data_IF_694180738918
#
_entry.id   IF_694180738918
#
_cell.length_a   1.000
_cell.length_b   1.000
_cell.length_c   1.000
_cell.angle_alpha   90.00
_cell.angle_beta   90.00
_cell.angle_gamma   90.00
#
_symmetry.space_group_name_H-M   'P 1'
#
loop_
_entity.id
_entity.type
_entity.pdbx_description
1 polymer ?
#
# COMPACT_ATOMS: atom_id res chain seq x y z
N UNK A 1 16.60 6.39 -20.18
CA UNK A 1 15.14 6.93 -20.46
C UNK A 1 14.40 5.52 -21.34
N UNK A 2 13.25 5.64 -20.70
CA UNK A 2 11.99 4.42 -21.21
C UNK A 2 10.68 5.96 -21.19
N UNK A 3 10.06 5.77 -22.68
CA UNK A 3 9.18 6.04 -23.15
C UNK A 3 7.92 5.04 -22.90
N UNK A 4 7.06 5.77 -22.10
CA UNK A 4 5.12 5.17 -22.33
C UNK A 4 4.45 5.06 -22.98
N UNK A 5 4.01 4.81 -23.99
CA UNK A 5 3.42 4.69 -25.16
C UNK A 5 1.99 3.96 -25.29
N UNK A 6 1.09 4.63 -25.66
CA UNK A 6 -0.20 4.15 -25.84
C UNK A 6 -0.42 2.89 -26.46
N UNK A 7 -0.22 1.70 -26.31
CA UNK A 7 -0.59 0.76 -26.98
C UNK A 7 -1.45 0.40 -28.22
N UNK A 8 -2.64 1.24 -28.68
CA UNK A 8 -3.24 1.64 -29.41
C UNK A 8 -3.25 2.86 -30.54
N UNK A 9 -2.88 3.83 -30.43
CA UNK A 9 -2.74 5.03 -30.89
C UNK A 9 -1.25 5.25 -31.27
N UNK A 10 -0.04 4.77 -30.39
CA UNK A 10 1.40 5.18 -30.26
C UNK A 10 1.94 6.04 -30.07
N UNK A 11 0.45 6.75 -29.47
CA UNK A 11 1.08 8.46 -28.54
C UNK A 11 1.88 8.22 -27.33
N UNK A 12 2.90 8.81 -27.10
CA UNK A 12 3.57 9.09 -26.56
C UNK A 12 2.69 9.67 -24.93
N UNK A 13 2.89 9.23 -24.10
CA UNK A 13 1.97 8.93 -22.75
C UNK A 13 3.25 10.05 -21.81
N UNK A 14 4.44 9.57 -21.58
CA UNK A 14 5.23 9.98 -20.65
C UNK A 14 6.51 9.22 -20.75
N UNK A 15 7.39 10.55 -20.49
CA UNK A 15 9.34 9.79 -20.55
C UNK A 15 9.02 9.78 -18.54
N UNK A 16 10.21 8.66 -18.68
CA UNK A 16 10.32 8.02 -17.49
C UNK A 16 11.70 7.73 -16.98
N UNK A 17 12.67 7.90 -16.02
CA UNK A 17 13.94 7.54 -16.18
C UNK A 17 13.90 5.89 -15.89
N UNK A 18 14.81 5.48 -16.89
CA UNK A 18 15.63 3.72 -16.93
C UNK A 18 15.60 3.23 -15.52
N UNK A 19 15.50 3.98 -14.51
CA UNK A 19 16.60 3.58 -12.80
C UNK A 19 15.37 3.18 -12.35
N UNK A 20 14.83 2.25 -12.35
CA UNK A 20 13.61 2.15 -11.06
C UNK A 20 13.98 1.20 -10.18
N UNK A 21 15.18 0.67 -9.86
CA UNK A 21 15.51 -0.09 -8.93
C UNK A 21 16.55 0.74 -8.21
N UNK A 22 16.67 1.68 -8.48
CA UNK A 22 17.60 2.61 -7.38
C UNK A 22 16.50 3.45 -6.47
N UNK A 23 15.47 3.68 -7.54
CA UNK A 23 14.05 4.18 -6.65
C UNK A 23 13.40 3.39 -5.39
N UNK A 24 13.49 2.43 -5.59
CA UNK A 24 13.20 0.79 -4.85
C UNK A 24 14.09 0.77 -3.45
N UNK A 25 15.39 0.97 -3.51
CA UNK A 25 16.30 1.12 -2.55
C UNK A 25 16.17 1.76 -1.57
N UNK A 26 15.94 2.84 -1.86
CA UNK A 26 15.92 4.43 -1.18
C UNK A 26 14.28 4.22 -0.67
N UNK A 27 13.50 3.40 -1.40
CA UNK A 27 11.87 3.43 -0.82
C UNK A 27 12.29 2.54 0.59
N UNK A 28 13.09 1.19 0.83
CA UNK A 28 13.49 0.52 2.42
C UNK A 28 13.77 1.36 3.26
N UNK A 29 14.75 2.05 2.83
CA UNK A 29 15.30 3.00 3.60
C UNK A 29 14.52 4.21 4.58
N UNK A 30 14.05 4.91 3.61
CA UNK A 30 13.09 6.06 4.32
C UNK A 30 11.62 5.09 4.95
N UNK A 31 11.23 4.17 4.99
CA UNK A 31 9.75 3.81 5.52
C UNK A 31 10.21 2.89 6.56
N UNK A 32 11.65 2.91 7.25
CA UNK A 32 12.29 2.22 8.60
C UNK A 32 12.14 3.24 9.59
N UNK A 33 12.12 4.59 9.31
CA UNK A 33 12.05 5.72 10.23
C UNK A 33 10.88 6.27 10.68
N UNK A 34 9.80 5.44 10.30
CA UNK A 34 8.24 5.83 11.01
C UNK A 34 8.06 4.66 11.95
N UNK A 35 8.43 3.67 12.47
CA UNK A 35 8.45 2.38 13.49
C UNK A 35 8.17 3.10 14.64
N UNK A 36 7.33 3.66 15.39
CA UNK A 36 6.97 4.16 16.56
C UNK A 36 5.51 4.23 16.75
N UNK A 37 4.56 3.30 17.92
CA UNK A 37 3.48 2.72 18.36
C UNK A 37 2.10 3.90 17.79
N UNK A 38 0.79 3.31 17.14
CA UNK A 38 -0.70 3.25 17.21
C UNK A 38 -1.06 3.15 15.95
N UNK A 39 -2.53 2.37 16.16
CA UNK A 39 -3.20 2.24 15.32
C UNK A 39 -3.81 3.42 14.43
N UNK A 40 -2.95 4.30 13.51
CA UNK A 40 -3.63 5.31 12.44
C UNK A 40 -3.74 4.55 11.59
N UNK A 41 -4.99 4.77 10.83
CA UNK A 41 -5.84 4.01 9.90
C UNK A 41 -5.58 5.11 8.79
N UNK A 42 -5.36 6.15 8.77
CA UNK A 42 -4.46 6.79 7.95
C UNK A 42 -3.12 7.72 8.57
N UNK A 43 -2.12 7.96 7.73
CA UNK A 43 -0.91 8.37 7.94
C UNK A 43 -0.36 9.20 6.91
N UNK A 44 0.23 10.03 7.30
CA UNK A 44 0.87 11.06 6.49
C UNK A 44 2.04 10.62 6.03
N UNK A 45 2.69 10.65 4.57
CA UNK A 45 3.37 10.32 3.91
C UNK A 45 4.06 11.50 3.69
N UNK A 46 5.61 11.29 2.21
CA UNK A 46 6.27 12.41 1.84
C UNK A 46 5.68 13.62 0.86
N UNK A 47 4.46 12.46 0.26
CA UNK A 47 3.79 13.20 -0.79
C UNK A 47 2.17 13.25 -1.06
N UNK A 48 1.68 12.91 0.07
CA UNK A 48 0.04 12.99 0.15
C UNK A 48 0.09 11.89 1.62
N UNK A 49 -0.98 11.06 1.74
CA UNK A 49 -1.28 9.86 2.87
C UNK A 49 -1.53 8.54 2.67
N UNK A 50 -1.25 7.80 3.22
CA UNK A 50 -1.44 6.39 3.41
C UNK A 50 -2.76 5.34 4.04
N UNK A 51 -3.57 4.21 4.22
CA UNK A 51 -4.31 4.05 4.96
C UNK A 51 -4.00 3.06 4.72
N UNK A 52 -4.72 2.25 6.10
CA UNK A 52 -4.65 0.54 6.32
C UNK A 52 -5.55 0.49 7.23
N UNK A 53 -6.97 -0.41 7.05
CA UNK A 53 -7.96 -0.49 7.92
C UNK A 53 -8.37 -1.73 7.76
N UNK A 54 -8.50 -2.89 9.40
CA UNK A 54 -9.11 -3.98 9.19
C UNK A 54 -10.28 -4.01 10.50
N UNK A 55 -11.14 -4.69 10.31
CA UNK A 55 -12.39 -5.25 10.67
C UNK A 55 -12.97 -6.12 10.55
N UNK A 56 -14.05 -6.55 11.70
CA UNK A 56 -14.86 -7.27 11.16
C UNK A 56 -15.45 -7.64 10.10
N UNK A 57 -16.02 -8.47 9.56
CA UNK A 57 -16.89 -8.80 8.55
C UNK A 57 -18.00 -9.03 8.50
N UNK A 58 -18.97 -8.13 8.44
CA UNK A 58 -20.29 -8.13 8.95
C UNK A 58 -21.31 -10.06 8.67
N UNK A 59 -21.74 -10.14 9.84
CA UNK A 59 -22.19 -11.62 9.92
C UNK A 59 -21.29 -12.68 9.93
N UNK A 60 -19.90 -12.56 10.29
CA UNK A 60 -19.12 -13.54 9.92
C UNK A 60 -18.47 -13.41 11.63
N UNK A 61 -17.69 -14.95 11.55
CA UNK A 61 -16.18 -15.08 12.52
C UNK A 61 -15.21 -14.47 11.54
N UNK A 62 -15.36 -13.55 10.95
CA UNK A 62 -14.04 -13.22 9.72
C UNK A 62 -13.71 -11.96 10.11
N UNK A 63 -12.16 -11.33 9.72
CA UNK A 63 -11.98 -9.97 9.27
C UNK A 63 -11.78 -9.69 7.98
N UNK A 64 -11.98 -8.50 7.44
CA UNK A 64 -12.00 -7.64 6.40
C UNK A 64 -10.90 -6.56 6.33
N UNK A 65 -10.20 -6.44 5.01
CA UNK A 65 -9.41 -5.09 4.99
C UNK A 65 -9.57 -4.42 3.66
N UNK A 66 -8.77 -3.09 3.70
CA UNK A 66 -8.46 -2.40 2.79
C UNK A 66 -7.46 -1.34 3.22
N UNK A 67 -6.47 -1.05 1.97
CA UNK A 67 -5.69 0.03 1.95
C UNK A 67 -5.62 1.01 0.82
N UNK A 68 -5.27 1.90 0.45
CA UNK A 68 -4.57 2.70 0.03
C UNK A 68 -4.11 4.24 0.16
N UNK A 69 -3.99 5.03 -0.99
CA UNK A 69 -2.83 6.01 -0.83
C UNK A 69 -3.96 7.46 -1.38
N UNK A 70 -3.08 8.40 -1.22
CA UNK A 70 -3.77 9.67 -1.83
C UNK A 70 -2.71 10.81 -1.74
N UNK A 71 -2.24 11.51 -3.16
CA UNK A 71 -0.90 11.88 -3.65
C UNK A 71 -2.04 13.58 -3.85
N UNK A 72 -0.96 14.27 -3.25
CA UNK A 72 -1.12 15.90 -3.27
C UNK A 72 -0.44 16.49 -3.89
N UNK A 73 0.60 16.02 -4.86
CA UNK A 73 1.62 16.54 -5.51
C UNK A 73 1.97 16.16 -6.76
N UNK A 74 0.92 15.14 -7.37
CA UNK A 74 0.94 14.58 -8.52
C UNK A 74 0.01 13.18 -8.99
N UNK A 75 0.02 12.64 -9.73
CA UNK A 75 -0.50 11.56 -10.16
C UNK A 75 0.56 10.59 -10.37
N UNK A 76 0.89 9.09 -9.50
CA UNK A 76 1.30 7.50 -10.23
C UNK A 76 1.24 6.99 -11.22
N UNK A 77 1.63 6.77 -11.99
CA UNK A 77 1.97 6.12 -12.73
C UNK A 77 2.60 4.57 -12.78
N UNK A 78 3.07 4.27 -11.45
CA UNK A 78 3.44 3.25 -11.17
C UNK A 78 3.43 2.89 -9.44
N UNK A 79 3.43 2.12 -8.76
CA UNK A 79 3.29 2.09 -7.39
C UNK A 79 3.58 0.49 -7.37
N UNK A 80 4.20 -0.02 -5.72
CA UNK A 80 4.41 -0.87 -5.09
C UNK A 80 3.23 -1.17 -3.84
N UNK A 81 2.60 -1.52 -3.65
CA UNK A 81 1.75 -1.92 -2.20
C UNK A 81 1.91 -3.30 -2.05
N UNK A 82 2.68 -3.26 -0.43
CA UNK A 82 2.90 -4.48 0.31
C UNK A 82 1.92 -4.52 1.86
N UNK A 83 1.38 -5.34 1.82
CA UNK A 83 0.25 -5.49 3.37
C UNK A 83 1.20 -6.55 4.08
N UNK A 84 0.92 -6.68 5.36
CA UNK A 84 1.41 -7.72 5.98
C UNK A 84 0.33 -7.72 7.16
N UNK A 85 -0.60 -9.29 7.57
CA UNK A 85 -1.17 -9.11 8.66
C UNK A 85 -0.59 -10.11 9.45
N UNK A 86 -1.00 -10.46 11.01
CA UNK A 86 -0.38 -11.20 11.71
C UNK A 86 -1.25 -11.27 12.99
N UNK A 87 -1.54 -12.73 13.01
CA UNK A 87 -2.46 -12.81 14.55
C UNK A 87 -1.44 -12.46 16.11
N UNK A 88 -2.20 -11.50 16.66
CA UNK A 88 -1.54 -11.28 17.57
C UNK A 88 -1.00 -12.06 19.25
N UNK A 89 -2.04 -12.90 19.27
CA UNK A 89 -2.50 -14.02 20.37
C UNK A 89 -2.72 -15.22 19.99
N UNK A 90 -2.45 -15.92 18.94
CA UNK A 90 -3.05 -17.07 18.46
C UNK A 90 -1.50 -18.27 18.10
N UNK A 91 -0.36 -17.63 18.03
CA UNK A 91 0.83 -18.28 17.46
C UNK A 91 0.87 -18.50 16.10
N UNK A 92 0.73 -17.91 15.16
CA UNK A 92 1.57 -18.74 13.86
C UNK A 92 0.71 -18.30 12.73
N UNK A 93 -0.62 -17.58 12.39
CA UNK A 93 -0.98 -16.82 11.13
C UNK A 93 -0.80 -15.81 11.12
N UNK A 94 -0.30 -15.51 10.01
CA UNK A 94 0.17 -14.28 8.91
C UNK A 94 0.02 -14.14 7.66
N UNK A 95 -0.36 -13.40 6.47
CA UNK A 95 -0.61 -13.49 5.47
C UNK A 95 -0.10 -11.73 4.62
N UNK A 96 0.39 -12.04 3.40
CA UNK A 96 0.95 -10.82 2.75
C UNK A 96 0.10 -10.82 1.50
N UNK A 97 0.27 -9.58 1.33
CA UNK A 97 -0.65 -9.09 -0.04
C UNK A 97 0.09 -7.98 -0.48
N UNK A 98 0.13 -8.29 -1.76
CA UNK A 98 0.94 -7.10 -2.83
C UNK A 98 -0.07 -6.65 -4.34
N UNK A 99 0.01 -5.42 -4.43
CA UNK A 99 -0.28 -5.03 -5.75
C UNK A 99 0.54 -4.09 -6.18
N UNK A 100 -0.07 -3.63 -7.30
CA UNK A 100 1.11 -2.92 -8.30
C UNK A 100 0.12 -2.30 -9.41
N UNK A 101 0.63 -0.74 -9.47
CA UNK A 101 -0.48 0.07 -10.44
C UNK A 101 -0.05 1.24 -10.52
N UNK A 102 -0.64 2.17 -11.23
CA UNK A 102 -1.56 2.24 -12.57
C UNK A 102 -0.79 2.48 -13.54
N UNK A 103 -1.28 1.54 -14.83
CA UNK A 103 -0.91 2.18 -16.45
C UNK A 103 -1.68 3.43 -16.60
N UNK A 104 -2.36 3.73 -16.01
CA UNK A 104 -2.91 5.39 -16.64
C UNK A 104 -2.42 6.17 -14.94
N UNK A 105 -2.18 7.30 -15.13
CA UNK A 105 -1.81 8.30 -14.13
C UNK A 105 -3.13 8.28 -12.92
N UNK A 106 -3.31 8.16 -11.87
CA UNK A 106 -3.92 8.84 -11.01
C UNK A 106 -3.49 9.29 -9.58
N UNK A 107 -3.61 10.09 -8.80
CA UNK A 107 -3.36 10.58 -7.38
C UNK A 107 -3.96 9.59 -5.99
N UNK A 108 -4.65 8.53 -6.90
CA UNK A 108 -5.62 8.02 -5.54
C UNK A 108 -5.32 6.63 -6.08
N UNK A 109 -5.22 5.61 -5.07
CA UNK A 109 -5.54 4.38 -5.41
C UNK A 109 -6.13 3.75 -3.89
N UNK A 110 -7.16 2.79 -4.17
CA UNK A 110 -7.30 2.41 -3.18
C UNK A 110 -7.77 0.17 -3.56
N UNK A 111 -7.39 -0.66 -2.55
CA UNK A 111 -7.67 -1.69 -2.88
C UNK A 111 -8.97 -2.12 -3.04
N UNK A 112 -9.52 -2.74 -3.24
CA UNK A 112 -11.22 -3.39 -3.06
C UNK A 112 -10.97 -3.67 -1.37
N UNK A 113 -12.24 -4.34 -1.11
CA UNK A 113 -12.03 -4.89 0.08
C UNK A 113 -12.06 -6.29 0.49
N UNK A 114 -11.35 -6.98 1.44
CA UNK A 114 -10.86 -8.17 1.21
C UNK A 114 -11.06 -9.15 2.00
N UNK A 115 -12.08 -9.88 2.25
CA UNK A 115 -12.24 -10.47 3.15
C UNK A 115 -11.46 -11.88 3.26
N UNK A 116 -10.79 -12.01 4.38
CA UNK A 116 -10.52 -13.18 5.51
C UNK A 116 -11.33 -14.45 5.09
N UNK A 117 -10.83 -15.29 4.86
CA UNK A 117 -11.94 -16.85 5.01
C UNK A 117 -11.11 -17.77 6.12
N UNK A 118 -9.98 -17.58 6.32
CA UNK A 118 -9.49 -18.09 7.49
C UNK A 118 -9.81 -18.10 9.01
N UNK A 119 -10.77 -18.69 9.21
CA UNK A 119 -11.73 -19.28 10.59
C UNK A 119 -10.72 -18.91 11.97
N UNK A 120 -9.76 -18.16 12.02
CA UNK A 120 -8.90 -18.01 12.97
C UNK A 120 -9.11 -17.00 14.13
N UNK A 121 -9.78 -17.00 15.35
CA UNK A 121 -10.17 -15.95 16.42
C UNK A 121 -9.25 -15.30 17.05
N UNK A 122 -9.57 -14.17 17.47
CA UNK A 122 -8.33 -13.19 18.03
C UNK A 122 -8.00 -11.90 17.04
N UNK A 123 -6.92 -11.38 17.98
CA UNK A 123 -6.60 -10.23 17.45
C UNK A 123 -5.84 -10.01 16.62
N UNK A 124 -5.90 -9.34 15.52
CA UNK A 124 -5.12 -9.76 14.12
C UNK A 124 -4.70 -7.82 14.12
N UNK A 125 -3.57 -7.95 13.60
CA UNK A 125 -2.91 -6.42 13.18
C UNK A 125 -2.56 -6.76 12.10
N UNK A 126 -2.96 -5.75 11.24
CA UNK A 126 -2.39 -5.34 9.85
C UNK A 126 -1.73 -3.62 9.43
N UNK A 127 -0.58 -4.03 8.77
CA UNK A 127 0.00 -2.69 8.62
C UNK A 127 0.51 -2.77 6.67
N UNK A 128 0.81 -1.42 6.44
CA UNK A 128 1.37 -1.68 5.20
C UNK A 128 3.27 -1.12 5.42
N UNK A 129 3.88 -2.21 4.91
CA UNK A 129 5.10 -2.63 4.70
C UNK A 129 6.11 -1.72 4.04
N UNK A 130 7.13 -1.47 5.12
CA UNK A 130 8.26 -0.75 4.49
C UNK A 130 8.78 -0.95 3.20
N UNK A 131 8.95 0.07 1.88
CA UNK A 131 9.14 -0.40 0.59
C UNK A 131 7.71 -0.24 -0.14
N UNK A 132 7.18 0.28 0.50
CA UNK A 132 5.64 0.25 -0.38
C UNK A 132 5.33 1.76 -0.63
N UNK A 133 5.12 2.34 -1.82
CA UNK A 133 5.56 3.82 -2.40
C UNK A 133 4.75 3.55 -3.96
N UNK A 134 4.58 4.83 -4.24
CA UNK A 134 3.83 5.34 -5.85
C UNK A 134 5.25 5.73 -6.63
N UNK A 135 5.21 5.89 -7.92
CA UNK A 135 6.25 6.85 -8.92
C UNK A 135 5.21 7.64 -9.34
N UNK A 136 5.22 8.94 -9.35
CA UNK A 136 4.83 10.15 -9.71
C UNK A 136 5.16 10.32 -11.13
N UNK A 137 4.22 10.69 -12.32
CA UNK A 137 4.90 10.75 -13.32
C UNK A 137 5.77 12.15 -13.50
N UNK A 138 6.42 12.59 -12.72
CA UNK A 138 7.59 13.70 -12.57
C UNK A 138 8.58 12.82 -12.41
N UNK A 139 8.48 11.33 -11.90
CA UNK A 139 9.81 10.88 -11.31
C UNK A 139 9.80 10.53 -10.03
N UNK A 140 9.23 11.60 -9.53
CA UNK A 140 9.46 11.67 -8.08
C UNK A 140 8.62 10.14 -7.08
N UNK A 141 9.54 9.94 -6.17
CA UNK A 141 9.04 8.73 -5.26
C UNK A 141 8.35 9.12 -3.91
N UNK A 142 7.23 8.63 -3.89
CA UNK A 142 6.33 8.50 -2.62
C UNK A 142 5.83 7.37 -1.85
N UNK A 143 6.35 7.45 -0.58
CA UNK A 143 6.52 6.13 0.40
C UNK A 143 5.32 6.27 1.40
N UNK A 144 4.81 4.84 1.53
CA UNK A 144 3.40 5.01 2.79
C UNK A 144 4.20 5.62 3.70
N UNK A 145 3.17 5.92 4.69
CA UNK A 145 3.65 6.30 6.09
C UNK A 145 3.88 5.22 7.40
N UNK A 146 3.43 4.46 6.63
CA UNK A 146 3.85 2.82 7.34
C UNK A 146 2.31 2.78 7.99
N UNK A 147 0.83 2.75 8.23
CA UNK A 147 0.02 2.86 8.29
C UNK A 147 -0.50 1.17 9.04
N UNK A 148 -1.17 1.10 10.01
CA UNK A 148 -1.37 0.30 10.46
C UNK A 148 -2.55 0.12 11.44
N UNK A 149 -3.57 -0.60 11.43
CA UNK A 149 -4.88 -0.90 12.14
C UNK A 149 -4.93 -2.55 12.80
N UNK A 150 -5.39 -2.74 13.78
CA UNK A 150 -6.22 -3.59 14.54
C UNK A 150 -7.62 -4.54 14.75
N UNK A 151 -7.68 -5.31 14.51
CA UNK A 151 -9.02 -6.13 14.89
C UNK A 151 -9.34 -7.34 15.86
N UNK A 152 -10.54 -7.39 16.50
CA UNK A 152 -10.48 -8.56 17.30
C UNK A 152 -11.94 -9.67 16.68
N UNK A 153 -11.61 -10.77 16.13
CA UNK A 153 -12.24 -11.47 15.55
C UNK A 153 -13.27 -12.85 16.86
N UNK A 154 -14.32 -12.20 17.33
CA UNK A 154 -14.59 -13.27 18.35
C UNK A 154 -14.67 -14.81 18.02
#
# INVERSE_FOLDING_TARGET
>A
MKILVDGKSGQELARVPADSQRAQEEAVEKSAASAGVTPEDEVVGNCGSSWFYIMNAPGRDLYQWYTGFRLTGGEAYDFQWRVYIQDLVGGGYSRSWSDNGPQWPSATWSSPTVVDRSPINGTHLGYVRSGSHAILTSGAVCYSGGPSDSANVL
#
